data_IF_519091936517
#
_entry.id   IF_519091936517
#
_cell.length_a   1.000
_cell.length_b   1.000
_cell.length_c   1.000
_cell.angle_alpha   90.00
_cell.angle_beta   90.00
_cell.angle_gamma   90.00
#
_symmetry.space_group_name_H-M   'P 1'
#
loop_
_entity.id
_entity.type
_entity.pdbx_description
1 polymer ?
#
# COMPACT_ATOMS: atom_id res chain seq x y z
N UNK A 1 73.57 7.96 61.61
CA UNK A 1 74.74 7.61 60.44
C UNK A 1 74.44 5.90 60.06
N UNK A 2 74.05 5.70 59.03
CA UNK A 2 74.34 4.75 58.27
C UNK A 2 73.96 4.68 56.88
N UNK A 3 74.62 4.74 55.94
CA UNK A 3 74.10 4.71 54.36
C UNK A 3 73.27 3.90 53.66
N UNK A 4 72.51 4.39 52.99
CA UNK A 4 71.81 3.64 51.91
C UNK A 4 72.21 3.13 50.64
N UNK A 5 72.58 2.43 50.26
CA UNK A 5 72.73 2.21 48.46
C UNK A 5 71.72 2.04 47.63
N UNK A 6 72.05 2.73 46.45
CA UNK A 6 70.91 2.58 45.38
C UNK A 6 71.07 1.40 44.90
N UNK A 7 70.08 0.37 44.80
CA UNK A 7 69.76 -0.60 43.53
C UNK A 7 69.16 0.06 42.25
N UNK A 8 69.79 0.17 41.31
CA UNK A 8 68.68 0.14 39.86
C UNK A 8 68.65 -1.34 39.78
N UNK A 9 66.59 -0.88 39.21
CA UNK A 9 66.30 -1.90 38.62
C UNK A 9 66.14 -1.45 37.06
N UNK A 10 66.55 -1.97 35.76
CA UNK A 10 66.13 -1.67 34.32
C UNK A 10 64.97 -2.60 34.68
N UNK A 11 64.11 -1.78 33.98
CA UNK A 11 62.48 -2.43 33.25
C UNK A 11 62.85 -2.26 32.06
N UNK A 12 62.44 -4.09 31.63
CA UNK A 12 62.52 -4.26 30.13
C UNK A 12 60.73 -4.14 30.13
N UNK A 13 60.67 -3.20 28.85
CA UNK A 13 59.55 -2.86 28.39
C UNK A 13 59.41 -3.98 27.21
N UNK A 14 58.51 -5.10 27.21
CA UNK A 14 58.22 -5.99 26.64
C UNK A 14 56.70 -5.13 25.30
N UNK A 15 57.48 -4.61 24.16
CA UNK A 15 55.79 -4.38 23.62
C UNK A 15 55.05 -5.75 23.01
N UNK A 16 53.87 -6.12 23.83
CA UNK A 16 53.14 -7.32 23.18
C UNK A 16 52.50 -6.64 22.16
N UNK A 17 53.16 -6.59 20.98
CA UNK A 17 52.09 -6.63 19.11
C UNK A 17 50.76 -7.58 19.39
N UNK A 18 49.69 -6.54 20.00
CA UNK A 18 48.58 -7.64 19.24
C UNK A 18 48.36 -7.18 17.37
N UNK A 19 48.45 -8.19 16.88
CA UNK A 19 47.72 -8.40 16.01
C UNK A 19 46.67 -8.68 15.82
N UNK A 20 45.54 -7.91 15.15
CA UNK A 20 43.88 -7.93 15.22
C UNK A 20 43.48 -8.90 14.10
N UNK A 21 43.66 -9.99 14.15
CA UNK A 21 43.16 -10.55 12.88
C UNK A 21 41.34 -10.18 12.20
N UNK A 22 41.76 -9.71 11.31
CA UNK A 22 40.29 -9.22 10.74
C UNK A 22 39.49 -10.17 10.26
N UNK A 23 39.06 -10.70 10.54
CA UNK A 23 38.09 -12.07 10.06
C UNK A 23 36.93 -11.07 9.60
N UNK A 24 37.52 -11.20 7.65
CA UNK A 24 36.65 -10.74 6.80
C UNK A 24 35.69 -11.93 6.40
N UNK A 25 34.50 -11.94 7.31
CA UNK A 25 33.29 -12.77 7.06
C UNK A 25 33.01 -12.77 5.22
N UNK A 26 32.68 -13.85 5.00
CA UNK A 26 32.05 -13.79 3.23
C UNK A 26 30.98 -12.69 2.98
N UNK A 27 30.79 -11.87 2.56
CA UNK A 27 29.59 -10.83 2.35
C UNK A 27 28.82 -11.60 1.68
N UNK A 28 27.48 -11.76 2.52
CA UNK A 28 26.12 -12.59 2.26
C UNK A 28 25.64 -11.80 1.19
N UNK A 29 25.72 -12.20 0.02
CA UNK A 29 24.66 -10.99 -1.28
C UNK A 29 23.68 -10.68 -1.07
N UNK A 30 23.40 -9.35 -0.98
CA UNK A 30 22.14 -9.06 -0.69
C UNK A 30 21.09 -9.36 -1.40
N UNK A 31 20.13 -9.93 -1.20
CA UNK A 31 19.00 -10.29 -2.25
C UNK A 31 18.39 -9.34 -3.15
N UNK A 32 18.86 -9.93 -4.59
CA UNK A 32 18.56 -8.98 -5.66
C UNK A 32 17.36 -8.28 -5.68
N UNK A 33 18.05 -6.48 -5.71
CA UNK A 33 16.98 -5.68 -5.88
C UNK A 33 15.28 -6.54 -6.75
N UNK A 34 14.46 -6.36 -5.84
CA UNK A 34 13.01 -6.54 -6.64
C UNK A 34 12.85 -5.89 -8.04
N UNK A 35 12.69 -5.87 -9.40
CA UNK A 35 12.07 -5.02 -10.62
C UNK A 35 11.31 -4.25 -9.84
N UNK A 36 11.42 -3.02 -10.22
CA UNK A 36 10.41 -1.99 -10.52
C UNK A 36 9.62 -2.03 -11.51
N UNK A 37 8.13 -2.12 -11.30
CA UNK A 37 7.05 -2.21 -12.56
C UNK A 37 6.55 -0.78 -12.17
N UNK A 38 6.51 0.25 -13.72
CA UNK A 38 6.09 1.20 -13.98
C UNK A 38 4.76 1.43 -13.73
N UNK A 39 3.86 2.11 -12.72
CA UNK A 39 2.61 1.88 -12.93
C UNK A 39 1.52 3.24 -13.28
N UNK A 40 0.80 3.55 -14.04
CA UNK A 40 0.08 5.17 -14.52
C UNK A 40 -1.69 4.55 -14.30
N UNK A 41 -2.11 5.31 -13.65
CA UNK A 41 -3.36 5.55 -13.25
C UNK A 41 -3.72 6.83 -13.84
N UNK A 42 -5.01 6.65 -14.45
CA UNK A 42 -5.42 7.55 -15.40
C UNK A 42 -6.12 9.06 -14.54
N UNK A 43 -5.14 9.82 -15.16
CA UNK A 43 -5.75 11.71 -14.27
C UNK A 43 -4.98 11.37 -13.02
N UNK A 44 -4.09 10.52 -12.40
CA UNK A 44 -3.10 10.64 -11.17
C UNK A 44 -2.02 10.86 -11.35
N UNK A 45 -1.62 12.57 -10.41
CA UNK A 45 -0.27 12.62 -10.51
C UNK A 45 0.50 11.57 -9.78
N UNK A 46 1.95 11.17 -9.19
CA UNK A 46 2.30 10.70 -8.05
C UNK A 46 2.30 11.59 -6.63
N UNK A 47 1.26 11.42 -5.58
CA UNK A 47 1.50 12.12 -4.68
C UNK A 47 -0.12 13.01 -4.95
N UNK A 48 -0.57 12.82 -6.11
CA UNK A 48 -1.64 14.38 -6.41
C UNK A 48 -3.02 13.91 -6.19
N UNK A 49 -4.06 14.41 -6.09
CA UNK A 49 -5.49 14.47 -5.64
C UNK A 49 -5.65 13.33 -7.00
N UNK A 50 -6.68 12.32 -6.19
CA UNK A 50 -7.70 11.86 -6.93
C UNK A 50 -8.88 12.43 -7.40
N UNK A 51 -9.45 12.18 -8.37
CA UNK A 51 -10.29 12.76 -8.84
C UNK A 51 -11.94 12.14 -8.20
N UNK A 52 -13.03 13.04 -7.97
CA UNK A 52 -14.44 12.50 -7.78
C UNK A 52 -14.81 11.91 -8.53
N UNK A 53 -14.82 11.59 -9.39
CA UNK A 53 -15.10 10.32 -10.62
C UNK A 53 -14.73 9.23 -10.44
N UNK A 54 -13.41 8.83 -9.55
CA UNK A 54 -13.00 8.06 -9.13
C UNK A 54 -13.21 7.36 -6.99
N UNK A 55 -13.96 8.48 -6.85
CA UNK A 55 -14.23 8.43 -5.60
C UNK A 55 -15.51 7.43 -5.05
N UNK A 56 -15.55 6.96 -3.79
CA UNK A 56 -17.17 6.34 -3.49
C UNK A 56 -17.62 7.40 -2.23
N UNK A 57 -17.13 7.98 -2.08
CA UNK A 57 -17.87 9.48 -1.49
C UNK A 57 -17.28 10.60 -2.02
N UNK A 58 -17.94 11.70 -2.37
CA UNK A 58 -17.34 12.99 -3.02
C UNK A 58 -18.24 14.23 -1.37
N UNK A 59 -17.98 15.51 -2.02
CA UNK A 59 -18.02 16.49 -1.29
C UNK A 59 -19.76 16.88 -1.25
N UNK A 60 -20.71 16.92 -0.25
CA UNK A 60 -21.77 17.03 -0.92
C UNK A 60 -22.23 18.95 -1.09
N UNK A 61 -23.29 18.95 -1.15
CA UNK A 61 -23.30 20.26 -1.70
C UNK A 61 -24.02 21.18 -0.28
N UNK A 62 -25.08 20.09 0.02
CA UNK A 62 -25.64 20.49 1.16
C UNK A 62 -25.03 18.79 2.16
N UNK A 63 -24.88 19.31 3.76
CA UNK A 63 -24.23 18.61 4.39
C UNK A 63 -22.47 17.80 4.12
N UNK A 64 -21.84 17.03 4.02
CA UNK A 64 -20.63 16.69 4.51
C UNK A 64 -20.40 16.35 2.97
N UNK A 65 -20.76 14.76 2.51
CA UNK A 65 -20.56 14.07 1.78
C UNK A 65 -21.65 13.22 1.49
N UNK A 66 -21.46 12.74 -0.10
CA UNK A 66 -22.62 12.49 -0.64
C UNK A 66 -22.02 11.15 -1.31
N UNK A 67 -22.25 10.38 -1.99
CA UNK A 67 -22.49 9.22 -2.75
C UNK A 67 -21.59 9.91 -3.91
N UNK A 68 -20.30 9.06 -4.43
CA UNK A 68 -19.86 9.78 -5.38
C UNK A 68 -20.08 8.59 -6.87
N UNK A 69 -19.48 9.01 -7.87
CA UNK A 69 -19.60 8.22 -9.20
C UNK A 69 -19.17 6.80 -9.11
N UNK A 70 -17.62 6.43 -8.63
CA UNK A 70 -17.13 5.00 -7.76
C UNK A 70 -16.73 4.48 -9.35
N UNK A 71 -16.25 5.46 -10.20
CA UNK A 71 -15.75 4.51 -11.57
C UNK A 71 -14.42 3.81 -10.93
N UNK A 72 -14.00 2.33 -11.52
CA UNK A 72 -12.39 2.21 -11.19
C UNK A 72 -11.52 2.82 -12.53
N UNK A 73 -10.48 3.80 -12.38
CA UNK A 73 -9.78 4.41 -12.97
C UNK A 73 -9.57 3.95 -14.37
N UNK A 74 -8.89 3.84 -15.30
CA UNK A 74 -8.09 3.19 -16.47
C UNK A 74 -6.24 3.05 -15.74
N UNK A 75 -5.94 2.22 -15.40
CA UNK A 75 -4.50 1.53 -14.70
C UNK A 75 -3.88 1.11 -16.38
N UNK A 76 -2.61 0.95 -15.85
CA UNK A 76 -1.74 0.54 -16.73
C UNK A 76 0.31 0.20 -15.96
N UNK A 77 0.42 -0.75 -16.54
CA UNK A 77 1.49 -1.15 -15.87
C UNK A 77 2.82 -2.00 -16.96
N UNK A 78 3.95 -1.52 -16.77
CA UNK A 78 5.45 -1.90 -17.55
C UNK A 78 4.64 -3.15 -17.68
N UNK A 79 4.98 -4.04 -19.02
CA UNK A 79 5.52 -5.70 -18.82
C UNK A 79 6.91 -5.70 -17.38
N UNK A 80 6.49 -6.86 -16.68
CA UNK A 80 6.80 -7.63 -15.78
C UNK A 80 8.39 -8.48 -15.88
N UNK A 81 9.34 -8.77 -15.31
CA UNK A 81 10.35 -9.57 -15.61
C UNK A 81 9.82 -10.94 -16.72
N UNK A 82 11.00 -11.70 -17.11
CA UNK A 82 10.87 -12.89 -17.67
C UNK A 82 10.71 -13.41 -16.87
N UNK A 83 9.96 -14.87 -16.70
CA UNK A 83 8.98 -15.62 -15.78
C UNK A 83 7.61 -15.28 -15.21
N UNK A 84 7.16 -14.14 -15.39
CA UNK A 84 6.07 -13.81 -15.55
C UNK A 84 4.98 -14.05 -15.65
N UNK A 85 4.15 -14.72 -14.84
CA UNK A 85 2.88 -16.23 -15.25
C UNK A 85 1.60 -15.62 -14.78
N UNK A 86 1.64 -14.06 -13.65
CA UNK A 86 0.37 -13.57 -13.59
C UNK A 86 0.52 -11.94 -13.28
N UNK A 87 -0.55 -11.22 -12.92
CA UNK A 87 -0.24 -9.77 -12.27
C UNK A 87 -0.99 -10.26 -10.90
N UNK A 88 -1.08 -9.30 -10.00
CA UNK A 88 -1.96 -8.91 -9.18
C UNK A 88 -2.42 -7.47 -9.11
N UNK A 89 -3.53 -7.20 -8.49
CA UNK A 89 -3.75 -5.28 -8.17
C UNK A 89 -4.50 -5.49 -7.08
N UNK A 90 -3.81 -4.62 -6.09
CA UNK A 90 -4.20 -4.31 -4.87
C UNK A 90 -3.72 -3.02 -4.27
N UNK A 91 -4.91 -2.49 -3.96
CA UNK A 91 -5.50 -0.38 -3.58
C UNK A 91 -5.82 -0.88 -2.10
N UNK A 92 -5.10 -0.16 -1.33
CA UNK A 92 -5.11 -0.09 -0.03
C UNK A 92 -5.27 1.60 0.27
N UNK A 93 -5.86 1.80 1.40
CA UNK A 93 -5.22 2.96 2.12
C UNK A 93 -4.80 2.71 3.31
N UNK A 94 -4.07 2.91 4.33
CA UNK A 94 -3.24 3.06 5.19
C UNK A 94 -3.82 3.87 5.78
N UNK A 95 -4.51 4.98 6.01
CA UNK A 95 -4.70 6.00 7.01
C UNK A 95 -6.35 5.86 7.90
N UNK A 96 -6.95 5.11 7.26
CA UNK A 96 -8.10 4.79 7.91
C UNK A 96 -8.21 4.59 9.53
N UNK A 97 -9.18 5.39 9.98
CA UNK A 97 -9.14 5.39 11.71
C UNK A 97 -9.07 3.93 12.11
N UNK A 98 -8.70 3.54 13.30
CA UNK A 98 -8.76 2.26 13.72
C UNK A 98 -9.82 2.07 14.97
N UNK A 99 -10.27 3.00 14.60
CA UNK A 99 -11.79 3.30 15.99
C UNK A 99 -12.59 4.55 14.92
N UNK A 100 -13.65 3.82 14.60
CA UNK A 100 -14.54 4.81 14.27
C UNK A 100 -15.81 5.21 14.72
N UNK A 101 -15.53 5.13 16.33
CA UNK A 101 -16.55 5.95 16.92
C UNK A 101 -16.71 7.39 16.96
N UNK A 102 -15.52 8.13 16.73
CA UNK A 102 -16.42 9.32 16.33
C UNK A 102 -17.20 10.05 14.31
N UNK A 103 -16.38 8.80 13.92
CA UNK A 103 -16.35 9.45 12.31
C UNK A 103 -18.09 9.18 12.09
N UNK A 104 -17.45 10.68 11.07
CA UNK A 104 -18.88 11.42 10.33
C UNK A 104 -19.65 11.61 11.75
N UNK A 105 -19.33 12.51 12.30
CA UNK A 105 -20.04 12.42 13.53
C UNK A 105 -19.90 14.17 13.61
N UNK A 106 -20.94 15.15 14.06
CA UNK A 106 -20.87 16.93 14.35
C UNK A 106 -20.47 17.20 15.35
N UNK A 107 -19.45 17.85 15.53
CA UNK A 107 -18.84 18.32 16.68
C UNK A 107 -17.62 17.70 17.03
N UNK A 108 -17.56 16.47 16.52
CA UNK A 108 -16.51 15.41 16.85
C UNK A 108 -14.96 15.75 15.91
N UNK A 109 -13.96 15.47 15.82
CA UNK A 109 -12.59 14.81 14.75
C UNK A 109 -12.16 13.96 15.51
N UNK A 110 -11.67 13.30 14.40
CA UNK A 110 -10.70 12.07 14.56
C UNK A 110 -8.94 12.85 14.20
N UNK A 111 -8.46 12.74 15.36
CA UNK A 111 -7.07 13.39 15.11
C UNK A 111 -6.11 12.70 15.00
N UNK A 112 -5.29 13.11 14.19
CA UNK A 112 -4.32 12.90 13.61
C UNK A 112 -3.18 11.87 14.07
N UNK A 113 -3.31 11.43 15.08
CA UNK A 113 -2.16 10.87 16.20
C UNK A 113 -3.13 9.28 16.74
N UNK A 114 -4.42 10.01 16.36
CA UNK A 114 -5.44 8.13 16.08
C UNK A 114 -4.24 7.02 15.35
N UNK A 115 -4.54 5.95 16.37
CA UNK A 115 -4.29 4.44 15.04
C UNK A 115 -4.77 4.64 14.13
N UNK A 116 -4.21 4.19 12.72
CA UNK A 116 -4.08 4.02 11.66
C UNK A 116 -4.15 2.66 11.27
N UNK A 117 -4.92 1.71 10.29
CA UNK A 117 -5.32 0.86 9.82
C UNK A 117 -5.23 0.65 8.24
N UNK A 118 -4.96 -0.18 7.86
CA UNK A 118 -5.13 -0.32 6.54
C UNK A 118 -6.45 -0.71 6.03
N UNK A 119 -7.10 -0.64 4.88
CA UNK A 119 -8.53 -0.59 4.07
C UNK A 119 -8.18 -0.87 2.87
N UNK A 120 -8.67 -2.18 2.01
CA UNK A 120 -8.32 -2.57 1.46
C UNK A 120 -9.62 -2.21 -0.05
N UNK A 121 -9.32 -1.27 -0.81
CA UNK A 121 -10.07 -0.90 -2.04
C UNK A 121 -10.41 -1.65 -3.29
N UNK A 122 -10.05 -2.17 -3.39
CA UNK A 122 -9.63 -3.63 -4.65
C UNK A 122 -8.65 -4.31 -4.35
N UNK A 123 -8.79 -5.77 -4.39
CA UNK A 123 -8.33 -6.60 -4.47
C UNK A 123 -8.46 -7.73 -6.20
N UNK A 124 -7.30 -8.20 -6.71
CA UNK A 124 -7.82 -8.45 -7.75
C UNK A 124 -6.31 -9.31 -8.37
N UNK A 125 -6.82 -10.59 -7.83
CA UNK A 125 -5.78 -11.86 -8.32
C UNK A 125 -5.75 -12.51 -9.71
N UNK A 126 -4.71 -13.22 -10.03
CA UNK A 126 -4.70 -14.11 -11.23
C UNK A 126 -4.84 -13.54 -12.63
N UNK A 127 -4.30 -12.31 -12.31
CA UNK A 127 -4.47 -11.49 -14.59
C UNK A 127 -3.57 -11.92 -14.87
N UNK A 128 -3.78 -11.95 -16.06
CA UNK A 128 -3.47 -13.04 -16.81
C UNK A 128 -1.73 -12.21 -17.60
N UNK A 129 -0.62 -13.15 -17.86
CA UNK A 129 0.73 -12.14 -17.72
C UNK A 129 0.66 -11.53 -19.30
N UNK A 130 -0.11 -11.26 -20.53
CA UNK A 130 -0.28 -10.71 -21.60
C UNK A 130 -1.21 -8.94 -21.34
N UNK A 131 -2.20 -9.06 -20.13
CA UNK A 131 -2.42 -8.33 -19.77
C UNK A 131 -1.75 -7.29 -19.16
N UNK A 132 -1.48 -6.13 -19.26
CA UNK A 132 -0.91 -4.76 -18.66
C UNK A 132 -1.41 -3.78 -18.36
N UNK A 133 -3.31 -3.35 -18.77
CA UNK A 133 -3.91 -2.30 -18.63
C UNK A 133 -5.38 -2.33 -18.79
N UNK A 134 -6.08 -1.77 -17.50
CA UNK A 134 -7.57 -1.92 -17.71
C UNK A 134 -8.05 -0.70 -17.88
N UNK A 135 -9.42 -0.27 -18.50
CA UNK A 135 -10.33 0.83 -19.44
C UNK A 135 -10.62 1.29 -17.77
N UNK A 136 -10.80 2.44 -17.94
CA UNK A 136 -11.34 3.17 -16.68
C UNK A 136 -13.03 2.31 -17.06
N UNK A 137 -13.80 2.33 -15.79
CA UNK A 137 -14.88 1.40 -15.65
C UNK A 137 -14.53 -0.24 -15.85
N UNK A 138 -13.53 -0.77 -15.76
CA UNK A 138 -13.20 -2.12 -15.33
C UNK A 138 -14.30 -2.95 -14.67
N UNK A 139 -13.54 -2.32 -13.51
CA UNK A 139 -14.15 -3.23 -11.96
C UNK A 139 -14.86 -2.59 -10.97
N UNK A 140 -15.27 -1.13 -11.96
CA UNK A 140 -16.14 -0.74 -10.76
C UNK A 140 -17.41 0.61 -11.90
N UNK A 141 -18.59 0.54 -12.38
CA UNK A 141 -19.11 1.55 -13.39
C UNK A 141 -20.39 2.41 -12.29
N UNK A 142 -19.89 2.20 -10.81
CA UNK A 142 -20.71 3.04 -10.02
C UNK A 142 -20.70 2.34 -8.32
N UNK A 143 -21.97 2.37 -7.57
CA UNK A 143 -21.89 1.51 -6.57
C UNK A 143 -22.20 0.14 -6.55
N UNK A 144 -22.72 -0.02 -7.76
CA UNK A 144 -23.42 -1.50 -7.86
C UNK A 144 -22.57 -2.26 -7.19
N UNK A 145 -22.41 -3.70 -5.83
CA UNK A 145 -21.71 -4.59 -5.68
C UNK A 145 -20.88 -5.37 -7.06
N UNK A 146 -19.63 -5.40 -6.94
CA UNK A 146 -19.42 -6.38 -8.20
C UNK A 146 -19.09 -7.57 -6.84
N UNK A 147 -19.73 -8.59 -6.75
CA UNK A 147 -19.35 -10.07 -5.89
C UNK A 147 -17.90 -10.00 -6.16
N UNK A 148 -17.16 -11.02 -5.15
CA UNK A 148 -15.76 -11.99 -5.25
C UNK A 148 -16.07 -12.85 -5.46
N UNK A 149 -15.36 -13.38 -6.54
CA UNK A 149 -15.02 -14.77 -7.34
C UNK A 149 -14.35 -14.00 -8.86
N UNK A 150 -14.44 -15.09 -10.20
CA UNK A 150 -13.75 -15.48 -10.82
C UNK A 150 -14.59 -13.96 -12.24
N UNK A 151 -13.92 -13.30 -12.58
CA UNK A 151 -14.25 -11.75 -13.34
C UNK A 151 -13.36 -11.67 -14.38
N UNK A 152 -13.88 -10.68 -15.19
CA UNK A 152 -13.48 -10.59 -16.93
C UNK A 152 -12.11 -10.50 -16.97
N UNK A 153 -11.32 -9.96 -15.97
CA UNK A 153 -9.91 -9.91 -16.01
C UNK A 153 -8.72 -10.31 -14.71
N UNK A 154 -9.75 -11.39 -13.78
CA UNK A 154 -8.91 -11.99 -13.01
C UNK A 154 -9.90 -12.75 -12.21
N UNK A 155 -9.70 -13.00 -10.67
CA UNK A 155 -10.09 -13.71 -9.51
C UNK A 155 -10.12 -12.01 -8.46
N UNK A 156 -11.17 -11.84 -8.29
CA UNK A 156 -12.02 -10.70 -7.15
C UNK A 156 -11.84 -11.33 -5.84
N UNK A 157 -11.00 -10.57 -4.94
CA UNK A 157 -11.04 -10.85 -3.49
C UNK A 157 -12.20 -10.32 -2.80
N UNK A 158 -13.00 -9.74 -1.52
CA UNK A 158 -13.05 -8.79 -1.16
C UNK A 158 -12.72 -7.62 -1.01
N UNK A 159 -13.16 -6.72 -0.73
CA UNK A 159 -12.70 -5.23 -0.46
C UNK A 159 -13.33 -5.18 1.30
N UNK A 160 -13.15 -3.66 1.89
CA UNK A 160 -13.36 -3.41 2.83
C UNK A 160 -14.48 -2.54 3.75
N UNK A 161 -15.19 -2.58 2.21
CA UNK A 161 -16.57 -2.05 2.46
C UNK A 161 -17.50 -2.95 2.82
N UNK A 162 -17.28 -4.69 2.57
CA UNK A 162 -18.09 -5.51 2.75
C UNK A 162 -18.04 -5.59 4.48
N UNK A 163 -19.71 -5.97 4.11
CA UNK A 163 -20.12 -5.57 5.95
C UNK A 163 -20.97 -6.74 5.95
N UNK A 164 -21.04 -7.61 6.91
CA UNK A 164 -22.04 -8.71 7.18
C UNK A 164 -22.43 -9.54 5.74
N UNK A 165 -23.58 -9.19 5.31
CA UNK A 165 -23.65 -10.44 4.16
C UNK A 165 -23.61 -9.97 3.00
N UNK A 166 -23.40 -8.65 3.03
CA UNK A 166 -23.02 -7.65 1.75
C UNK A 166 -21.43 -7.98 2.01
N UNK A 167 -21.04 -8.28 1.09
CA UNK A 167 -19.61 -8.86 0.24
C UNK A 167 -19.23 -8.12 -1.14
N UNK A 168 -18.67 -7.47 -0.84
CA UNK A 168 -18.01 -6.62 -2.24
C UNK A 168 -16.89 -6.81 -2.52
N UNK A 169 -16.75 -6.79 -3.88
CA UNK A 169 -15.04 -7.56 -4.37
C UNK A 169 -15.26 -6.16 -5.40
N UNK A 170 -14.08 -6.02 -6.49
CA UNK A 170 -13.60 -5.41 -7.62
C UNK A 170 -13.58 -3.47 -6.62
N UNK A 171 -13.65 -2.95 -7.68
CA UNK A 171 -13.09 -1.46 -7.16
C UNK A 171 -14.04 -0.55 -6.35
N UNK A 172 -14.05 -0.02 -5.09
CA UNK A 172 -14.20 0.89 -4.45
C UNK A 172 -13.67 1.69 -4.10
N UNK A 173 -13.73 3.20 -4.77
CA UNK A 173 -12.49 4.02 -4.27
C UNK A 173 -13.03 5.12 -2.94
N UNK A 174 -12.19 6.27 -3.02
CA UNK A 174 -11.74 7.30 -2.12
C UNK A 174 -13.26 7.22 -1.19
N UNK A 175 -13.11 7.20 0.33
CA UNK A 175 -14.56 7.24 1.18
C UNK A 175 -13.83 8.05 2.75
N UNK A 176 -13.02 9.07 2.73
CA UNK A 176 -12.63 8.90 4.10
C UNK A 176 -13.76 9.61 4.87
N UNK A 177 -13.54 9.41 6.29
CA UNK A 177 -14.42 10.39 6.78
C UNK A 177 -14.16 11.94 6.95
N UNK A 178 -15.07 12.63 6.76
CA UNK A 178 -15.51 14.11 6.93
C UNK A 178 -14.89 15.05 7.84
N UNK A 179 -14.74 14.24 8.70
CA UNK A 179 -14.10 14.79 10.37
C UNK A 179 -12.79 14.20 10.40
N UNK A 180 -11.87 13.85 9.45
CA UNK A 180 -10.52 13.31 9.62
C UNK A 180 -9.50 14.20 9.73
N UNK A 181 -8.47 14.47 10.40
CA UNK A 181 -7.86 15.59 10.61
C UNK A 181 -6.54 15.65 9.62
N UNK A 182 -6.90 14.27 8.77
CA UNK A 182 -5.48 13.94 7.49
C UNK A 182 -5.97 13.65 6.33
N UNK A 183 -5.50 14.10 5.73
CA UNK A 183 -5.24 13.53 4.00
C UNK A 183 -5.11 11.71 4.39
N UNK A 184 -5.89 11.09 3.10
CA UNK A 184 -5.81 9.55 3.05
C UNK A 184 -4.57 9.54 1.82
N UNK A 185 -4.11 8.30 2.27
CA UNK A 185 -2.98 8.02 0.82
C UNK A 185 -3.88 6.65 0.37
N UNK A 186 -3.96 6.45 -0.61
CA UNK A 186 -4.45 4.94 -2.17
C UNK A 186 -2.87 5.15 -2.82
N UNK A 187 -2.69 4.03 -2.31
CA UNK A 187 -1.64 2.96 -2.67
C UNK A 187 -1.87 2.17 -3.84
N UNK A 188 -2.20 2.70 -5.07
CA UNK A 188 -2.55 1.57 -6.28
C UNK A 188 -1.00 0.67 -6.98
N UNK A 189 -1.35 -0.28 -6.10
CA UNK A 189 -0.21 -1.30 -6.20
C UNK A 189 -0.45 -2.43 -7.09
N UNK A 190 0.31 -2.64 -8.04
CA UNK A 190 0.84 -4.08 -9.42
C UNK A 190 1.63 -4.86 -8.85
N UNK A 191 1.56 -5.79 -8.69
CA UNK A 191 2.99 -6.63 -8.63
C UNK A 191 2.65 -7.79 -10.14
N UNK A 192 3.95 -8.34 -10.06
CA UNK A 192 4.10 -9.21 -10.86
C UNK A 192 4.29 -11.05 -10.84
N UNK A 193 3.89 -11.67 -10.96
CA UNK A 193 4.25 -13.15 -10.20
C UNK A 193 4.42 -14.00 -10.75
N UNK A 194 5.43 -15.33 -10.34
CA UNK A 194 6.00 -16.31 -10.74
C UNK A 194 5.12 -17.46 -10.90
N UNK A 195 3.66 -17.56 -10.66
CA UNK A 195 2.31 -18.29 -10.54
C UNK A 195 1.60 -17.77 -11.88
N UNK A 196 0.83 -18.76 -11.78
CA UNK A 196 -0.65 -18.13 -12.86
C UNK A 196 -1.89 -18.06 -11.93
N UNK A 197 -1.49 -18.80 -10.80
CA UNK A 197 -2.37 -18.92 -9.95
C UNK A 197 -2.33 -18.88 -7.97
N UNK A 198 -2.81 -18.23 -8.04
CA UNK A 198 -2.53 -18.28 -5.94
C UNK A 198 -3.17 -18.93 -5.71
N UNK A 199 -3.83 -19.93 -5.78
CA UNK A 199 -5.35 -20.74 -5.26
C UNK A 199 -6.00 -20.08 -4.20
N UNK A 200 -6.19 -19.18 -4.35
CA UNK A 200 -7.16 -18.21 -3.76
C UNK A 200 -8.78 -19.00 -4.03
N UNK A 201 -9.65 -18.34 -3.17
CA UNK A 201 -11.16 -18.63 -3.38
C UNK A 201 -12.24 -18.03 -2.45
N UNK A 202 -13.28 -18.09 -3.42
CA UNK A 202 -14.06 -17.21 -2.35
C UNK A 202 -14.06 -16.15 -2.04
N UNK A 203 -14.66 -15.32 -1.15
CA UNK A 203 -14.62 -13.55 -0.14
C UNK A 203 -12.99 -13.95 0.50
N UNK A 204 -11.74 -14.05 -0.30
CA UNK A 204 -10.90 -13.73 -0.14
C UNK A 204 -10.80 -12.09 0.10
N UNK A 205 -9.60 -12.34 1.35
CA UNK A 205 -9.40 -10.76 1.54
C UNK A 205 -8.35 -10.08 1.11
N UNK A 206 -7.80 -8.94 1.14
CA UNK A 206 -6.58 -8.03 0.93
C UNK A 206 -5.15 -8.53 2.00
N UNK A 207 -5.64 -8.88 2.96
CA UNK A 207 -4.39 -9.80 3.52
C UNK A 207 -3.85 -10.98 3.15
N UNK A 208 -5.03 -12.36 2.93
CA UNK A 208 -5.17 -13.02 2.03
C UNK A 208 -4.41 -13.26 0.94
N UNK A 209 -4.42 -12.24 0.26
CA UNK A 209 -3.90 -11.71 -1.34
C UNK A 209 -2.55 -11.93 -1.19
N UNK A 210 -2.15 -10.48 -0.35
CA UNK A 210 -0.84 -10.45 0.47
C UNK A 210 -0.03 -11.85 0.81
N UNK A 211 -0.57 -12.32 1.59
CA UNK A 211 0.36 -13.59 2.03
C UNK A 211 0.43 -14.88 1.02
N UNK A 212 -0.89 -15.17 0.23
CA UNK A 212 -0.78 -15.92 -0.85
C UNK A 212 0.81 -16.09 -1.82
N UNK A 213 0.89 -14.32 -1.94
CA UNK A 213 2.11 -13.68 -2.97
C UNK A 213 3.27 -13.71 -2.21
N UNK A 214 3.35 -14.00 -1.34
CA UNK A 214 4.87 -14.16 -0.68
C UNK A 214 5.29 -15.51 -1.22
N UNK A 215 6.70 -14.79 -1.86
CA UNK A 215 7.65 -15.83 -2.34
C UNK A 215 7.64 -15.90 -3.81
N UNK A 216 6.72 -15.22 -4.57
CA UNK A 216 5.83 -15.33 -5.62
C UNK A 216 6.25 -13.99 -6.56
N UNK A 217 6.56 -12.84 -5.75
CA UNK A 217 6.56 -11.48 -6.35
C UNK A 217 7.81 -10.83 -7.16
N UNK A 218 8.15 -11.13 -7.99
CA UNK A 218 9.27 -11.18 -9.27
C UNK A 218 9.49 -9.66 -8.86
N UNK A 219 8.33 -9.01 -9.50
CA UNK A 219 8.47 -7.60 -9.66
C UNK A 219 7.01 -6.07 -8.71
N UNK A 220 7.28 -5.26 -8.37
CA UNK A 220 6.58 -4.47 -7.76
C UNK A 220 6.70 -3.17 -8.32
N UNK A 221 5.27 -2.51 -8.52
CA UNK A 221 4.92 -1.20 -8.77
C UNK A 221 4.11 -0.16 -8.21
N UNK A 222 3.84 0.84 -8.23
CA UNK A 222 2.86 1.25 -7.43
C UNK A 222 3.09 3.02 -7.56
N UNK A 223 1.79 3.44 -7.51
CA UNK A 223 1.43 5.23 -7.72
C UNK A 223 0.47 5.04 -6.52
N UNK A 224 0.74 6.55 -5.69
CA UNK A 224 -0.37 6.42 -4.67
C UNK A 224 -0.63 7.79 -4.93
N UNK A 225 -2.28 8.10 -4.89
CA UNK A 225 -2.57 8.77 -5.04
C UNK A 225 -3.26 9.82 -3.44
N UNK A 226 -4.08 11.24 -3.50
CA UNK A 226 -4.60 11.34 -2.84
C UNK A 226 -6.05 11.87 -2.16
N UNK A 227 -6.66 12.11 -1.16
CA UNK A 227 -7.91 12.25 -1.00
C UNK A 227 -8.12 12.49 0.21
N UNK A 228 -9.26 13.31 0.78
CA UNK A 228 -9.94 13.92 1.83
C UNK A 228 -11.34 14.19 1.58
N UNK A 229 -12.19 14.27 2.38
CA UNK A 229 -13.57 14.89 2.37
C UNK A 229 -13.51 16.09 3.58
N UNK A 230 -12.83 16.13 4.70
CA UNK A 230 -12.61 17.27 5.17
C UNK A 230 -12.10 18.67 4.73
N UNK A 231 -12.84 19.53 4.70
CA UNK A 231 -12.32 20.60 3.99
C UNK A 231 -11.53 21.38 4.60
N UNK A 232 -10.76 21.41 5.83
CA UNK A 232 -9.42 21.93 6.33
C UNK A 232 -8.44 21.38 6.19
N UNK A 233 -8.23 20.12 5.56
CA UNK A 233 -7.48 19.16 4.89
C UNK A 233 -7.38 19.30 3.57
N UNK A 234 -8.38 18.68 2.88
CA UNK A 234 -8.29 18.80 1.19
C UNK A 234 -8.61 20.01 0.52
N UNK A 235 -8.99 21.09 1.33
CA UNK A 235 -8.74 22.61 0.13
C UNK A 235 -7.23 23.03 -0.16
N UNK A 236 -6.54 22.89 0.82
CA UNK A 236 -5.06 23.21 0.79
C UNK A 236 -4.46 22.49 -0.42
N UNK A 237 -4.57 21.32 -0.49
CA UNK A 237 -4.29 19.96 -1.76
C UNK A 237 -4.95 20.27 -2.82
N UNK A 238 -6.09 21.22 -2.79
CA UNK A 238 -6.77 21.66 -3.91
C UNK A 238 -7.51 19.86 -4.86
N UNK A 239 -8.14 19.64 -3.82
CA UNK A 239 -8.84 17.80 -3.87
C UNK A 239 -10.41 18.61 -4.00
N UNK A 240 -10.40 19.69 -2.73
CA UNK A 240 -11.69 20.62 -3.46
C UNK A 240 -11.60 22.13 -3.17
N UNK A 241 -12.74 22.60 -4.24
CA UNK A 241 -12.63 23.86 -4.22
C UNK A 241 -12.85 24.86 -3.23
#
# INVERSE_FOLDING_TARGET
>A
MLRNPRRNVRAFVMLAGCWALALFGPAVPGAPAQAALTVSVAGLKPGGPIRDLYAFCIPAKQGHATQGPNRSPAISWSKGPAGTASYAIIVVDPDVPADFTDANKEGRVIPAEMKRRDWYHWVLVDILPEVTAFPEGAEATGVAPQPPGPGKYGLRGSNDFSSGKDVYGGYDGPCPPWNDAIVHHYHFGVYALDVAHLNLSGAFTGPDALKAMQGHVLAKGEVVGVYALNPDVARPLGIIK
#
